data_IF_199138610391
#
_entry.id   IF_199138610391
#
_cell.length_a   1.000
_cell.length_b   1.000
_cell.length_c   1.000
_cell.angle_alpha   90.00
_cell.angle_beta   90.00
_cell.angle_gamma   90.00
#
_symmetry.space_group_name_H-M   'P 1'
#
loop_
_entity.id
_entity.type
_entity.pdbx_description
1 polymer ?
#
# COMPACT_ATOMS: atom_id res chain seq x y z
N UNK A 1 -8.34 12.61 20.55
CA UNK A 1 -7.09 11.73 20.71
C UNK A 1 -8.39 10.66 19.29
N UNK A 2 -6.87 11.11 18.17
CA UNK A 2 -7.47 10.74 17.11
C UNK A 2 -7.44 9.25 16.39
N UNK A 3 -8.77 9.10 16.61
CA UNK A 3 -8.80 7.69 15.80
C UNK A 3 -8.33 7.03 14.51
N UNK A 4 -6.71 6.26 15.05
CA UNK A 4 -6.40 6.01 13.86
C UNK A 4 -6.98 4.94 13.30
N UNK A 5 -7.17 5.05 12.15
CA UNK A 5 -7.99 3.99 11.10
C UNK A 5 -7.42 3.09 10.58
N UNK A 6 -8.21 1.59 11.12
CA UNK A 6 -7.41 0.58 10.47
C UNK A 6 -6.60 0.29 9.33
N UNK A 7 -6.32 0.61 8.76
CA UNK A 7 -5.98 1.62 6.96
C UNK A 7 -4.51 2.14 7.76
N UNK A 8 -4.76 3.40 8.28
CA UNK A 8 -3.87 4.14 9.02
C UNK A 8 -2.85 3.33 9.76
N UNK A 9 -3.00 2.00 10.49
CA UNK A 9 -2.34 1.70 10.88
C UNK A 9 -1.59 0.39 10.26
N UNK A 10 -2.64 0.10 9.32
CA UNK A 10 -1.79 -0.99 8.00
C UNK A 10 -0.57 -0.68 7.35
N UNK A 11 -0.54 1.15 7.18
CA UNK A 11 0.28 1.30 6.61
C UNK A 11 1.54 2.06 7.39
N UNK A 12 1.35 1.97 8.97
CA UNK A 12 2.13 2.57 9.99
C UNK A 12 3.03 1.27 9.73
N UNK A 13 3.08 0.07 9.23
CA UNK A 13 3.67 -0.90 9.13
C UNK A 13 4.70 -1.44 7.57
N UNK A 14 4.55 -0.61 7.46
CA UNK A 14 5.46 -0.62 5.74
C UNK A 14 6.19 0.06 5.58
N UNK A 15 7.19 -0.64 5.60
CA UNK A 15 8.55 0.38 5.64
C UNK A 15 8.57 1.28 4.29
N UNK A 16 8.27 2.56 4.61
CA UNK A 16 8.47 3.48 3.85
C UNK A 16 10.00 3.74 2.99
N UNK A 17 11.02 3.64 3.77
CA UNK A 17 12.27 3.63 3.06
C UNK A 17 13.06 2.91 2.08
N UNK A 18 12.64 1.71 2.44
CA UNK A 18 12.38 0.62 1.43
C UNK A 18 11.71 0.33 0.19
N UNK A 19 10.78 1.27 0.19
CA UNK A 19 10.03 1.33 -1.31
C UNK A 19 10.91 2.42 -1.97
N UNK A 20 11.02 3.71 -1.05
CA UNK A 20 11.27 4.79 -1.94
C UNK A 20 13.11 4.11 -2.46
N UNK A 21 13.42 3.25 -1.73
CA UNK A 21 14.95 2.65 -2.62
C UNK A 21 14.39 1.95 -3.94
N UNK A 22 13.57 1.20 -3.35
CA UNK A 22 12.82 0.12 -5.35
C UNK A 22 12.41 1.36 -6.02
N UNK A 23 12.00 2.65 -5.70
CA UNK A 23 11.06 3.37 -6.64
C UNK A 23 12.64 4.30 -7.52
N UNK A 24 13.37 4.26 -6.39
CA UNK A 24 14.84 5.05 -7.12
C UNK A 24 15.05 4.50 -8.20
N UNK A 25 15.43 3.05 -7.89
CA UNK A 25 16.09 1.94 -9.03
C UNK A 25 15.01 1.39 -9.88
N UNK A 26 13.95 1.40 -9.93
CA UNK A 26 13.07 1.70 -10.73
C UNK A 26 12.78 2.25 -11.89
N UNK A 27 13.29 3.96 -11.59
CA UNK A 27 12.61 5.11 -11.74
C UNK A 27 11.37 4.80 -11.96
N UNK A 28 10.69 4.85 -11.00
CA UNK A 28 9.06 4.59 -11.09
C UNK A 28 8.40 5.63 -11.21
N UNK A 29 8.97 6.99 -10.59
CA UNK A 29 8.29 8.23 -10.77
C UNK A 29 9.13 9.09 -11.67
N UNK A 30 9.94 8.82 -12.88
CA UNK A 30 10.78 9.51 -13.38
C UNK A 30 9.90 10.90 -14.08
N UNK A 31 8.50 10.37 -14.73
CA UNK A 31 7.69 10.95 -15.72
C UNK A 31 6.22 11.19 -14.71
N UNK A 32 6.12 11.12 -13.77
CA UNK A 32 4.77 11.08 -12.67
C UNK A 32 4.72 12.69 -12.47
N UNK A 33 3.82 13.05 -12.75
CA UNK A 33 2.78 14.44 -12.65
C UNK A 33 1.97 14.27 -11.33
N UNK A 34 3.04 14.70 -10.45
CA UNK A 34 2.09 15.09 -8.96
C UNK A 34 1.55 13.72 -7.83
N UNK A 35 1.69 12.85 -8.80
CA UNK A 35 1.18 11.29 -7.95
C UNK A 35 2.35 10.15 -7.85
N UNK A 36 3.04 10.22 -6.60
CA UNK A 36 4.20 9.31 -6.68
C UNK A 36 3.67 7.51 -6.90
N UNK A 37 5.09 6.95 -6.51
CA UNK A 37 4.30 5.14 -6.57
C UNK A 37 3.83 5.05 -5.30
N UNK A 38 4.01 5.78 -4.19
CA UNK A 38 3.55 5.25 -2.40
C UNK A 38 2.26 5.82 -2.86
N UNK A 39 1.93 7.01 -3.26
CA UNK A 39 0.72 7.44 -3.22
C UNK A 39 -0.60 6.46 -4.04
N UNK A 40 0.34 6.09 -5.16
CA UNK A 40 -0.26 4.75 -6.23
C UNK A 40 -0.15 3.01 -5.37
N UNK A 41 0.61 2.87 -4.63
CA UNK A 41 0.70 1.89 -3.91
C UNK A 41 -0.55 1.78 -2.66
N UNK A 42 -0.57 3.08 -1.78
CA UNK A 42 -1.37 3.33 -0.97
C UNK A 42 -3.32 3.36 -1.38
N UNK A 43 -3.13 3.39 -2.71
CA UNK A 43 -4.35 3.56 -3.91
C UNK A 43 -5.08 2.44 -3.88
N UNK A 44 -4.22 1.20 -4.43
CA UNK A 44 -3.96 -0.27 -4.94
C UNK A 44 -4.79 -0.79 -3.51
N UNK A 45 -3.26 -0.34 -2.38
CA UNK A 45 -3.99 -1.12 -0.75
C UNK A 45 -5.74 -0.72 -0.56
N UNK A 46 -5.95 0.60 -0.21
CA UNK A 46 -7.46 1.03 -0.29
C UNK A 46 -8.31 -0.40 -1.02
N UNK A 47 -8.28 0.19 -2.00
CA UNK A 47 -8.84 -0.90 -3.12
C UNK A 47 -9.15 -2.42 -2.83
N UNK A 48 -8.23 -2.73 -2.00
CA UNK A 48 -8.36 -4.34 -2.10
C UNK A 48 -8.85 -4.73 -0.15
N UNK A 49 -8.65 -3.24 0.52
CA UNK A 49 -8.79 -3.87 1.36
C UNK A 49 -10.37 -3.30 1.91
N UNK A 50 -10.65 -2.24 0.93
CA UNK A 50 -12.15 -1.63 1.47
C UNK A 50 -13.22 -2.36 0.27
N UNK A 51 -12.63 -3.27 -0.78
CA UNK A 51 -13.22 -3.64 -1.45
C UNK A 51 -14.08 -2.87 -2.49
N UNK A 52 -13.17 -1.88 -3.27
CA UNK A 52 -13.59 -0.96 -4.11
C UNK A 52 -13.52 -1.59 -5.83
N UNK A 53 -14.68 -1.63 -5.97
CA UNK A 53 -14.66 -2.34 -7.39
C UNK A 53 -14.24 -1.07 -9.08
N UNK A 54 -14.35 0.05 -8.13
CA UNK A 54 -14.36 0.81 -9.77
C UNK A 54 -12.72 2.04 -9.36
N UNK A 55 -12.62 2.54 -9.97
CA UNK A 55 -11.03 3.78 -9.66
C UNK A 55 -12.33 5.18 -9.30
N UNK A 56 -13.51 5.20 -9.67
CA UNK A 56 -14.51 6.02 -8.80
C UNK A 56 -14.51 6.16 -7.29
N UNK A 57 -14.23 4.59 -7.21
CA UNK A 57 -15.03 3.88 -5.69
C UNK A 57 -13.71 4.05 -4.75
N UNK A 58 -12.41 3.93 -5.48
CA UNK A 58 -11.03 4.65 -4.83
C UNK A 58 -10.96 5.72 -5.09
N UNK A 59 -11.21 6.66 -5.38
CA UNK A 59 -11.04 8.02 -5.56
C UNK A 59 -12.02 8.49 -4.45
N UNK A 60 -12.98 8.16 -4.52
CA UNK A 60 -13.88 8.56 -3.07
C UNK A 60 -13.62 8.39 -2.27
N UNK A 61 -13.74 7.22 -2.03
CA UNK A 61 -13.47 6.13 -1.01
C UNK A 61 -12.40 6.98 -0.13
N UNK A 62 -10.63 6.95 -0.86
CA UNK A 62 -9.91 7.64 -0.41
C UNK A 62 -9.96 8.99 0.34
N UNK A 63 -10.76 9.88 -0.70
CA UNK A 63 -11.04 11.03 -0.19
C UNK A 63 -12.09 11.21 1.01
N UNK A 64 -12.87 10.45 1.20
CA UNK A 64 -13.81 10.38 2.84
C UNK A 64 -12.64 9.82 3.80
N UNK A 65 -11.91 8.77 3.44
CA UNK A 65 -10.78 8.09 4.92
C UNK A 65 -9.85 9.38 5.24
N UNK A 66 -9.72 10.36 3.88
CA UNK A 66 -8.65 11.26 4.12
C UNK A 66 -8.44 12.31 4.68
N UNK A 67 -10.19 13.04 4.49
CA UNK A 67 -10.15 14.31 4.81
C UNK A 67 -9.50 15.47 4.20
N UNK A 68 -9.48 16.89 4.99
CA UNK A 68 -8.54 17.59 5.10
C UNK A 68 -7.01 17.61 5.24
N UNK A 69 -6.82 15.99 5.53
CA UNK A 69 -5.25 16.29 6.07
C UNK A 69 -4.55 15.38 5.47
N UNK A 70 -3.08 16.01 5.43
CA UNK A 70 -1.86 15.07 5.30
C UNK A 70 -1.84 13.72 5.99
N UNK A 71 -2.71 12.89 5.18
CA UNK A 71 -2.25 11.04 5.62
C UNK A 71 -0.96 10.90 5.39
N UNK A 72 -0.33 10.38 6.84
CA UNK A 72 1.20 10.20 6.57
C UNK A 72 1.40 9.44 5.32
N UNK A 73 2.14 9.98 4.49
CA UNK A 73 2.83 9.23 3.36
C UNK A 73 2.04 9.66 2.02
N UNK A 74 0.55 10.10 1.79
CA UNK A 74 0.43 10.12 0.35
C UNK A 74 0.53 12.03 0.21
N UNK A 75 1.24 12.45 -1.28
CA UNK A 75 1.04 13.63 -1.84
C UNK A 75 -0.38 14.49 -1.57
N UNK A 76 -1.68 13.56 -1.81
CA UNK A 76 -2.49 13.69 -2.16
C UNK A 76 -3.67 12.55 -2.75
N UNK A 77 -5.03 13.05 -2.44
CA UNK A 77 -6.05 11.83 -2.84
C UNK A 77 -5.72 12.25 -4.53
N UNK A 78 -5.89 11.11 -5.25
CA UNK A 78 -5.32 10.90 -6.66
C UNK A 78 -7.10 11.05 -6.84
N UNK A 79 -7.26 11.74 -8.15
CA UNK A 79 -8.79 12.01 -8.46
C UNK A 79 -8.64 10.71 -9.63
N UNK A 80 -9.80 10.35 -10.31
CA UNK A 80 -10.30 9.15 -11.15
C UNK A 80 -9.88 8.76 -13.06
N UNK A 81 -9.31 10.16 -13.24
CA UNK A 81 -8.26 10.18 -14.49
C UNK A 81 -7.03 9.97 -14.28
N UNK A 82 -6.58 10.60 -13.05
CA UNK A 82 -5.56 10.69 -12.89
C UNK A 82 -4.68 9.09 -12.23
N UNK A 83 -6.26 8.44 -11.06
CA UNK A 83 -5.72 6.96 -11.21
C UNK A 83 -5.25 5.72 -12.15
N UNK A 84 -6.41 6.34 -13.12
CA UNK A 84 -6.80 5.54 -14.39
C UNK A 84 -5.68 5.42 -14.88
N UNK A 85 -5.16 6.60 -15.21
CA UNK A 85 -3.53 7.01 -16.34
C UNK A 85 -2.39 6.07 -15.72
N UNK A 86 -2.25 6.32 -14.25
CA UNK A 86 -1.36 5.89 -13.60
C UNK A 86 -1.52 4.25 -13.62
N UNK A 87 -2.68 3.43 -13.06
CA UNK A 87 -2.58 1.99 -13.35
C UNK A 87 -2.50 1.70 -14.99
N UNK A 88 -2.41 2.05 -15.70
CA UNK A 88 -2.29 2.02 -17.17
C UNK A 88 -0.52 1.98 -17.51
N UNK A 89 0.11 3.25 -17.12
CA UNK A 89 1.54 3.57 -17.75
C UNK A 89 2.43 3.07 -16.68
N UNK A 90 2.56 2.72 -15.14
CA UNK A 90 3.11 2.71 -14.12
C UNK A 90 3.72 1.18 -13.73
N UNK A 91 4.57 1.03 -14.42
CA UNK A 91 5.03 -0.58 -14.28
C UNK A 91 5.02 -1.16 -12.87
N UNK A 92 4.49 -2.35 -12.67
CA UNK A 92 4.10 -3.52 -11.60
C UNK A 92 5.54 -3.73 -10.91
N UNK A 93 7.02 -3.81 -11.25
CA UNK A 93 7.86 -3.90 -11.14
C UNK A 93 8.07 -3.63 -9.68
N UNK A 94 8.31 -2.17 -9.42
CA UNK A 94 8.21 -1.50 -8.04
C UNK A 94 7.31 -2.25 -7.09
N UNK A 95 6.40 -2.47 -7.13
CA UNK A 95 4.96 -3.14 -6.29
C UNK A 95 5.67 -4.88 -5.68
N UNK A 96 5.96 -5.32 -7.11
CA UNK A 96 6.51 -6.78 -7.04
C UNK A 96 7.80 -6.68 -6.32
N UNK A 97 8.66 -5.79 -6.02
CA UNK A 97 10.22 -6.51 -5.29
C UNK A 97 9.76 -5.80 -4.31
N UNK A 98 8.88 -4.83 -4.05
CA UNK A 98 8.22 -4.59 -2.25
C UNK A 98 7.61 -5.23 -1.79
N UNK A 99 6.81 -6.38 -2.76
CA UNK A 99 5.95 -7.47 -1.69
C UNK A 99 7.35 -8.41 -1.12
N UNK A 100 8.21 -8.71 -2.25
CA UNK A 100 9.51 -9.52 -1.54
C UNK A 100 10.27 -9.17 -0.50
N UNK A 101 10.60 -7.93 -0.54
CA UNK A 101 11.31 -7.43 0.67
C UNK A 101 10.27 -6.83 1.82
N UNK A 102 8.92 -7.29 1.90
CA UNK A 102 7.78 -6.74 2.88
C UNK A 102 8.39 -8.22 3.92
N UNK A 103 8.04 -9.41 3.62
CA UNK A 103 8.22 -10.60 4.88
C UNK A 103 9.34 -10.47 5.52
N UNK A 104 10.53 -10.35 4.68
CA UNK A 104 11.49 -10.41 5.34
C UNK A 104 11.76 -9.18 6.60
N UNK A 105 11.54 -7.89 5.88
CA UNK A 105 11.20 -6.74 7.13
C UNK A 105 10.22 -6.78 8.48
N UNK A 106 9.01 -7.52 8.12
CA UNK A 106 8.23 -7.86 8.98
C UNK A 106 8.42 -8.92 9.82
N UNK A 107 8.89 -10.28 9.50
CA UNK A 107 9.55 -10.95 10.38
C UNK A 107 10.95 -10.62 10.99
N UNK A 108 11.72 -9.96 10.67
CA UNK A 108 12.61 -9.28 11.72
C UNK A 108 11.97 -8.50 12.48
N UNK A 109 11.14 -8.10 12.40
CA UNK A 109 10.68 -6.63 13.40
C UNK A 109 9.76 -7.47 14.70
N UNK A 110 9.24 -8.77 14.42
CA UNK A 110 8.57 -9.61 14.98
C UNK A 110 8.83 -10.60 15.11
N UNK A 111 9.09 -11.37 16.51
CA UNK A 111 8.77 -12.64 17.01
C UNK A 111 7.67 -13.16 16.63
N UNK A 112 7.46 -14.06 15.57
CA UNK A 112 6.19 -14.31 15.58
C UNK A 112 5.79 -15.34 16.31
N UNK A 113 4.89 -14.92 17.41
CA UNK A 113 4.30 -16.20 18.57
C UNK A 113 3.54 -16.93 18.35
N UNK A 114 3.98 -18.13 17.22
CA UNK A 114 3.07 -18.79 16.58
C UNK A 114 1.79 -19.51 17.68
N UNK A 115 1.71 -19.14 18.76
CA UNK A 115 0.55 -19.11 19.75
C UNK A 115 -0.55 -18.06 19.57
N UNK A 116 -0.55 -17.10 18.93
CA UNK A 116 -1.24 -16.38 18.64
C UNK A 116 -2.18 -16.25 17.85
N UNK A 117 -1.55 -17.20 16.56
CA UNK A 117 -1.76 -17.75 15.89
C UNK A 117 -3.15 -19.06 15.85
N UNK A 118 -2.58 -19.34 16.69
CA UNK A 118 -3.81 -20.52 17.56
C UNK A 118 -5.12 -19.88 17.49
N UNK A 119 -5.55 -19.07 18.14
CA UNK A 119 -6.42 -17.88 17.97
C UNK A 119 -7.38 -17.79 16.64
N UNK A 120 -6.49 -17.84 16.14
CA UNK A 120 -7.28 -17.41 14.50
C UNK A 120 -8.04 -18.53 14.47
N UNK A 121 -9.24 -18.40 14.07
CA UNK A 121 -10.41 -19.36 13.84
C UNK A 121 -10.50 -19.73 12.09
N UNK A 122 -9.94 -19.08 11.54
CA UNK A 122 -9.94 -19.45 9.73
C UNK A 122 -8.47 -20.21 9.38
N UNK A 123 -8.34 -20.76 8.78
CA UNK A 123 -7.01 -21.30 8.53
C UNK A 123 -6.02 -20.02 6.91
N UNK A 124 -5.24 -19.73 7.83
CA UNK A 124 -4.34 -18.15 7.23
C UNK A 124 -3.22 -19.09 6.20
N UNK A 125 -3.19 -19.33 4.29
CA UNK A 125 -2.39 -19.54 3.99
C UNK A 125 -1.70 -18.44 3.29
N UNK A 126 -0.44 -19.10 3.63
CA UNK A 126 0.58 -18.19 3.22
C UNK A 126 1.29 -18.29 2.00
N UNK A 127 1.11 -17.77 0.66
CA UNK A 127 1.71 -17.83 -0.73
C UNK A 127 3.30 -17.83 -0.64
N UNK A 128 3.97 -18.91 0.01
CA UNK A 128 5.61 -18.05 -0.48
C UNK A 128 5.84 -18.01 -2.04
N UNK A 129 6.68 -17.03 -2.19
CA UNK A 129 6.69 -17.23 -3.47
C UNK A 129 7.71 -17.95 -3.90
N UNK A 130 7.38 -18.81 -5.07
CA UNK A 130 8.83 -19.58 -5.63
C UNK A 130 9.80 -19.09 -5.70
N UNK A 131 11.52 -19.85 -5.18
CA UNK A 131 12.39 -19.27 -5.71
C UNK A 131 12.18 -19.59 -7.05
#
# INVERSE_FOLDING_TARGET
MIKVSLFSRILAHLPREKFDTLVKQHQSDKYSKGIKSWTHLVSMLFCQIAGAGSVRDISHGLRSITGNMHHPGISGVPCKSSLSNINQHRGYEVFKDYYYVLPDHLISRHSFARNSLKRLKRKIYLIKPNE
#
